data_IF_261928910855
#
_entry.id   IF_261928910855
#
_cell.length_a   1.000
_cell.length_b   1.000
_cell.length_c   1.000
_cell.angle_alpha   90.00
_cell.angle_beta   90.00
_cell.angle_gamma   90.00
#
_symmetry.space_group_name_H-M   'P 1'
#
loop_
_entity.id
_entity.type
_entity.pdbx_description
1 polymer ?
#
# COMPACT_ATOMS: atom_id res chain seq x y z
N UNK A 1 -13.63 -12.70 23.49
CA UNK A 1 -12.46 -12.53 22.98
C UNK A 1 -13.42 -11.41 21.82
N UNK A 2 -12.82 -10.50 21.06
CA UNK A 2 -13.44 -9.01 20.85
C UNK A 2 -13.38 -9.70 18.88
N UNK A 3 -14.70 -9.14 18.56
CA UNK A 3 -15.07 -9.60 17.44
C UNK A 3 -14.00 -8.65 16.36
N UNK A 4 -13.91 -8.96 15.09
CA UNK A 4 -13.17 -8.39 14.46
C UNK A 4 -13.24 -6.41 14.07
N UNK A 5 -14.72 -6.60 13.85
CA UNK A 5 -15.64 -5.21 14.23
C UNK A 5 -15.04 -3.83 15.65
N UNK A 6 -15.02 -4.93 16.71
CA UNK A 6 -14.67 -4.68 17.95
C UNK A 6 -12.91 -4.17 17.91
N UNK A 7 -12.42 -4.87 17.07
CA UNK A 7 -10.78 -4.59 17.30
C UNK A 7 -10.41 -3.44 16.20
N UNK A 8 -11.23 -3.17 15.16
CA UNK A 8 -11.01 -2.50 14.46
C UNK A 8 -11.29 -0.54 14.74
N UNK A 9 -13.07 -0.81 16.17
CA UNK A 9 -12.78 0.56 16.15
C UNK A 9 -11.50 1.09 17.23
N UNK A 10 -11.29 0.19 18.04
CA UNK A 10 -10.64 0.29 19.20
C UNK A 10 -8.71 0.94 18.66
N UNK A 11 -8.40 -0.04 17.16
CA UNK A 11 -7.70 0.75 16.61
C UNK A 11 -7.58 2.14 15.64
N UNK A 12 -8.48 1.94 15.27
CA UNK A 12 -9.03 3.47 14.35
C UNK A 12 -9.10 4.71 15.55
N UNK A 13 -9.50 4.91 16.84
CA UNK A 13 -8.81 5.29 17.50
C UNK A 13 -7.53 5.79 18.48
N UNK A 14 -6.85 4.48 18.58
CA UNK A 14 -5.92 4.50 19.04
C UNK A 14 -4.95 5.40 17.60
N UNK A 15 -5.25 5.33 17.08
CA UNK A 15 -4.31 5.69 15.32
C UNK A 15 -4.64 7.01 15.24
N UNK A 16 -5.79 7.41 15.20
CA UNK A 16 -6.17 8.70 15.29
C UNK A 16 -5.58 9.56 16.47
N UNK A 17 -5.79 8.62 17.77
CA UNK A 17 -5.34 9.58 18.54
C UNK A 17 -3.33 10.11 18.98
N UNK A 18 -3.03 9.12 17.90
CA UNK A 18 -1.39 9.33 17.85
C UNK A 18 -1.38 10.15 16.81
N UNK A 19 -2.64 10.26 15.90
CA UNK A 19 -2.01 11.07 14.54
C UNK A 19 -1.98 12.95 15.01
N UNK A 20 -3.31 12.78 15.75
CA UNK A 20 -3.47 14.30 16.42
C UNK A 20 -2.69 14.19 17.73
N UNK A 21 -1.34 13.84 18.10
CA UNK A 21 -0.11 13.88 19.02
C UNK A 21 -0.83 14.04 20.55
N UNK A 22 -1.83 13.22 20.88
CA UNK A 22 -2.67 12.96 21.82
C UNK A 22 -1.79 11.80 22.58
N UNK A 23 -1.75 12.30 24.06
CA UNK A 23 -0.97 11.57 25.18
C UNK A 23 -1.41 9.98 24.81
N UNK A 24 0.12 8.82 24.70
CA UNK A 24 -0.31 7.56 24.22
C UNK A 24 0.63 6.64 25.57
N UNK A 25 -0.21 5.56 25.95
CA UNK A 25 0.29 4.88 27.12
C UNK A 25 1.66 3.84 26.77
N UNK A 26 1.39 3.65 25.72
CA UNK A 26 2.47 2.94 24.71
C UNK A 26 2.92 3.17 23.42
N UNK A 27 3.89 3.01 22.62
CA UNK A 27 4.05 3.00 21.43
C UNK A 27 3.14 2.78 21.04
N UNK A 28 3.07 3.36 19.69
CA UNK A 28 1.79 3.15 18.82
C UNK A 28 2.86 2.46 17.79
N UNK A 29 2.90 0.89 17.44
CA UNK A 29 3.57 -0.01 16.11
C UNK A 29 2.15 -0.30 15.39
N UNK A 30 3.13 -0.05 14.44
CA UNK A 30 2.58 -0.62 12.96
C UNK A 30 3.30 -1.59 12.41
N UNK A 31 2.78 -3.10 12.11
CA UNK A 31 4.16 -3.97 12.03
C UNK A 31 3.49 -5.03 10.96
N UNK A 32 3.93 -5.46 10.07
CA UNK A 32 2.88 -6.60 9.27
C UNK A 32 4.44 -7.57 8.49
N UNK A 33 3.91 -8.85 8.45
CA UNK A 33 4.77 -9.67 8.10
C UNK A 33 4.17 -10.95 7.02
N UNK A 34 4.49 -11.57 6.12
CA UNK A 34 4.10 -12.62 5.09
C UNK A 34 4.66 -13.75 6.41
N UNK A 35 3.40 -14.23 6.00
CA UNK A 35 2.85 -15.56 7.10
C UNK A 35 3.97 -16.59 6.35
N UNK A 36 4.87 -17.22 7.42
CA UNK A 36 6.16 -18.18 6.81
C UNK A 36 5.32 -19.61 5.83
N UNK A 37 4.01 -19.76 6.05
CA UNK A 37 3.73 -20.94 5.27
C UNK A 37 2.77 -20.14 4.19
N UNK A 38 2.99 -18.79 3.81
CA UNK A 38 2.01 -18.57 2.88
C UNK A 38 1.82 -19.20 1.21
N UNK A 39 0.34 -18.74 0.46
CA UNK A 39 0.46 -19.79 -0.38
C UNK A 39 0.98 -18.57 -1.95
N UNK A 40 1.30 -19.06 -2.68
CA UNK A 40 1.93 -18.23 -3.94
C UNK A 40 1.09 -16.49 -4.53
N UNK A 41 2.13 -15.81 -4.23
CA UNK A 41 1.51 -13.93 -4.74
C UNK A 41 1.93 -14.19 -6.00
N UNK A 42 0.70 -13.93 -6.76
CA UNK A 42 0.96 -13.45 -7.88
C UNK A 42 2.30 -12.41 -8.44
N UNK A 43 2.88 -13.05 -9.33
CA UNK A 43 4.04 -12.26 -9.83
C UNK A 43 4.02 -12.55 -11.52
N UNK A 44 4.72 -11.21 -11.86
CA UNK A 44 5.08 -11.53 -13.79
C UNK A 44 6.43 -10.20 -13.84
N UNK A 45 6.87 -10.57 -14.73
CA UNK A 45 8.28 -10.01 -15.51
C UNK A 45 7.68 -8.43 -16.60
N UNK A 46 6.35 -9.05 -16.97
CA UNK A 46 5.46 -7.89 -17.52
C UNK A 46 5.40 -6.40 -16.44
N UNK A 47 6.39 -5.16 -16.73
CA UNK A 47 6.33 -4.74 -15.94
C UNK A 47 5.15 -3.53 -16.28
N UNK A 48 4.51 -3.18 -17.29
CA UNK A 48 3.25 -3.00 -17.84
C UNK A 48 2.06 -3.68 -17.23
N UNK A 49 1.91 -5.07 -17.11
CA UNK A 49 1.07 -5.82 -16.54
C UNK A 49 1.06 -5.59 -14.95
N UNK A 50 2.57 -5.56 -14.32
CA UNK A 50 2.75 -5.67 -13.16
C UNK A 50 1.97 -4.57 -12.31
N UNK A 51 2.17 -3.14 -13.45
CA UNK A 51 1.86 -1.83 -12.42
C UNK A 51 0.74 -1.46 -13.14
N UNK A 52 0.25 -1.43 -14.03
CA UNK A 52 -0.90 -0.71 -14.76
C UNK A 52 -2.37 -2.07 -15.04
N UNK A 53 -2.15 -3.45 -14.96
CA UNK A 53 -3.41 -3.92 -15.14
C UNK A 53 -4.33 -4.27 -13.69
N UNK A 54 -5.07 -3.86 -14.02
CA UNK A 54 -5.88 -3.65 -12.44
C UNK A 54 -6.50 -5.42 -12.12
N UNK A 55 -7.07 -6.05 -12.90
CA UNK A 55 -7.33 -7.27 -12.29
C UNK A 55 -5.94 -7.68 -11.64
N UNK A 56 -4.84 -7.80 -12.22
CA UNK A 56 -3.34 -8.59 -12.07
C UNK A 56 -3.55 -7.59 -10.81
N UNK A 57 -2.99 -6.50 -10.51
CA UNK A 57 -2.97 -5.38 -9.33
C UNK A 57 -3.93 -5.97 -8.16
N UNK A 58 -5.42 -6.33 -8.62
CA UNK A 58 -6.20 -6.31 -7.61
C UNK A 58 -5.62 -7.50 -6.62
N UNK A 59 -5.58 -8.78 -7.94
CA UNK A 59 -5.08 -10.02 -7.28
C UNK A 59 -4.30 -10.09 -6.30
N UNK A 60 -3.11 -9.72 -6.93
CA UNK A 60 -2.07 -9.81 -5.95
C UNK A 60 -2.12 -9.25 -4.50
N UNK A 61 -2.77 -8.03 -4.72
CA UNK A 61 -3.05 -7.28 -3.20
C UNK A 61 -3.49 -8.08 -2.21
N UNK A 62 -5.03 -8.66 -2.50
CA UNK A 62 -5.89 -9.59 -1.94
C UNK A 62 -4.79 -10.54 -1.61
N UNK A 63 -4.22 -11.20 -2.71
CA UNK A 63 -3.39 -11.96 -2.14
C UNK A 63 -2.25 -11.79 -1.28
N UNK A 64 -1.85 -10.74 -1.22
CA UNK A 64 -0.60 -10.42 0.49
C UNK A 64 -1.70 -9.92 1.28
N UNK A 65 -2.72 -9.69 0.99
CA UNK A 65 -3.50 -8.88 2.48
C UNK A 65 -3.85 -10.29 3.19
N UNK A 66 -4.55 -11.41 2.52
CA UNK A 66 -4.91 -12.63 2.59
C UNK A 66 -3.63 -13.47 3.66
N UNK A 67 -2.53 -13.44 3.49
CA UNK A 67 -1.02 -14.20 3.42
C UNK A 67 -0.12 -12.63 4.35
N UNK A 68 -0.56 -11.92 5.02
CA UNK A 68 0.38 -11.37 5.75
C UNK A 68 -0.63 -11.28 7.47
N UNK A 69 0.54 -11.47 8.17
CA UNK A 69 0.14 -11.66 9.62
C UNK A 69 0.64 -10.25 10.46
N UNK A 70 -0.36 -9.69 10.44
CA UNK A 70 -0.84 -7.75 10.92
C UNK A 70 -1.01 -7.73 12.67
N UNK A 71 0.31 -7.31 13.34
CA UNK A 71 0.76 -6.95 14.52
C UNK A 71 0.67 -5.58 15.45
N UNK A 72 0.22 -5.44 16.76
CA UNK A 72 -0.07 -4.61 17.10
C UNK A 72 -0.89 -3.39 16.90
N UNK A 73 -1.14 -2.59 16.35
CA UNK A 73 -1.65 -1.27 15.64
C UNK A 73 -2.43 -1.58 14.25
N UNK A 74 -1.77 -2.71 13.74
CA UNK A 74 -1.45 -3.45 12.24
C UNK A 74 -3.24 -3.38 12.07
N UNK A 75 -3.49 -3.07 10.16
CA UNK A 75 -4.98 -3.83 9.99
C UNK A 75 -4.54 -3.83 7.98
N UNK A 76 -5.44 -4.68 7.68
CA UNK A 76 -5.20 -5.29 6.15
C UNK A 76 -5.55 -3.77 5.48
N UNK A 77 -4.77 -3.25 4.62
CA UNK A 77 -4.77 -2.11 3.52
C UNK A 77 -4.63 -2.53 1.83
N UNK A 78 -5.09 -2.07 1.14
CA UNK A 78 -4.72 -1.89 -0.51
C UNK A 78 -4.31 -0.36 -0.56
N UNK A 79 -3.04 -0.01 -1.22
CA UNK A 79 -2.82 1.11 -2.16
C UNK A 79 -2.28 0.60 -3.10
N UNK A 80 -2.66 1.59 -4.26
CA UNK A 80 -1.92 1.87 -5.40
C UNK A 80 -1.13 2.74 -5.56
N UNK A 81 0.38 1.73 -5.03
CA UNK A 81 1.90 3.29 -5.20
C UNK A 81 2.29 3.15 -6.21
N UNK A 82 1.71 4.82 -6.87
CA UNK A 82 2.42 5.32 -7.79
C UNK A 82 4.36 6.30 -7.81
N UNK A 83 3.67 6.14 -6.32
CA UNK A 83 4.81 7.11 -5.13
C UNK A 83 4.43 8.62 -5.47
N UNK A 84 5.67 9.67 -5.76
CA UNK A 84 5.32 10.60 -6.23
C UNK A 84 5.19 10.42 -7.63
N UNK A 85 5.50 9.94 -8.53
CA UNK A 85 5.23 9.70 -9.45
C UNK A 85 3.28 9.94 -10.07
N UNK A 86 2.56 9.51 -8.98
CA UNK A 86 1.15 9.45 -9.38
C UNK A 86 0.23 10.50 -10.11
N UNK A 87 0.88 11.79 -9.49
CA UNK A 87 0.02 12.94 -10.01
C UNK A 87 0.58 12.80 -11.31
N UNK A 88 1.71 13.14 -11.64
CA UNK A 88 2.47 12.90 -12.92
C UNK A 88 1.28 12.43 -13.81
N UNK A 89 1.49 11.12 -13.14
CA UNK A 89 0.52 10.03 -14.81
C UNK A 89 -1.10 10.81 -14.98
N UNK A 90 -1.87 11.40 -13.75
CA UNK A 90 -2.70 11.40 -13.79
C UNK A 90 -3.03 12.83 -14.62
N UNK A 91 -1.86 13.66 -14.51
CA UNK A 91 -2.02 14.97 -15.17
C UNK A 91 -1.31 14.54 -16.84
N UNK A 92 -1.19 13.31 -17.36
CA UNK A 92 -0.77 12.74 -18.60
C UNK A 92 0.33 12.52 -18.65
N UNK A 93 1.27 12.65 -17.87
CA UNK A 93 2.90 12.48 -18.24
C UNK A 93 3.11 11.04 -18.84
N UNK A 94 3.79 10.74 -19.64
CA UNK A 94 4.49 9.65 -19.86
C UNK A 94 5.26 8.91 -18.93
N UNK A 95 4.69 7.16 -18.62
CA UNK A 95 5.42 6.86 -17.46
C UNK A 95 6.06 5.53 -18.17
N UNK A 96 7.46 6.08 -17.20
CA UNK A 96 8.38 4.86 -17.35
C UNK A 96 8.32 3.68 -16.32
N UNK A 97 8.06 2.33 -16.60
CA UNK A 97 8.18 1.52 -15.67
C UNK A 97 9.65 0.96 -15.69
N UNK A 98 10.30 1.43 -14.88
CA UNK A 98 11.79 0.64 -14.55
C UNK A 98 11.92 -0.84 -14.05
N UNK A 99 11.64 -0.63 -12.84
CA UNK A 99 11.64 -2.27 -12.16
C UNK A 99 9.87 -2.31 -10.84
N UNK A 100 9.57 -3.35 -10.66
CA UNK A 100 8.67 -3.52 -9.73
C UNK A 100 8.75 -2.34 -8.32
N UNK A 101 9.59 -1.87 -8.42
CA UNK A 101 9.70 -1.01 -6.86
C UNK A 101 9.96 0.49 -7.66
N UNK A 102 10.13 1.24 -8.95
CA UNK A 102 9.89 2.35 -8.84
C UNK A 102 9.88 2.52 -10.45
N UNK A 103 8.24 3.59 -10.86
CA UNK A 103 8.03 4.05 -11.91
C UNK A 103 8.08 5.76 -12.01
N UNK A 104 8.77 6.30 -12.73
CA UNK A 104 9.33 7.54 -13.04
C UNK A 104 8.53 8.16 -14.06
N UNK A 105 7.86 9.33 -14.35
CA UNK A 105 7.21 10.03 -15.05
C UNK A 105 8.38 10.57 -16.43
N UNK A 106 8.41 10.92 -17.66
CA UNK A 106 9.31 11.16 -18.59
C UNK A 106 8.93 12.52 -18.27
N UNK A 107 10.08 13.55 -18.93
CA UNK A 107 9.86 14.95 -18.78
C UNK A 107 8.65 14.97 -19.60
N UNK A 108 7.60 15.96 -19.11
CA UNK A 108 6.44 16.41 -20.04
C UNK A 108 6.52 17.98 -19.71
N UNK A 109 6.97 18.91 -18.96
CA UNK A 109 6.31 20.42 -18.86
C UNK A 109 7.91 20.52 -19.11
N UNK A 110 8.16 21.47 -20.28
CA UNK A 110 9.45 22.48 -21.04
C UNK A 110 9.49 23.51 -20.31
N UNK A 111 8.23 24.32 -20.60
CA UNK A 111 8.68 25.58 -19.24
C UNK A 111 7.61 25.92 -18.95
N UNK A 112 7.83 26.38 -17.53
CA UNK A 112 6.85 27.31 -16.63
C UNK A 112 6.83 28.78 -17.13
N UNK A 113 5.50 29.14 -17.58
CA UNK A 113 5.53 31.16 -17.84
C UNK A 113 5.26 31.45 -16.69
#
# INVERSE_FOLDING_TARGET
MKTFSERLIAIEERLKNWWEFGKQEYPCIVARALKDDHGPIPDTDDLARFWSDPDFVIDRQMKIIDNTNYYCDAVPFHYIDFGASAMAGVLGAQMEYVNKEAVWPLEFVKSIE
#
